data_IF_176413973443
#
_entry.id   IF_176413973443
#
_cell.length_a   1.000
_cell.length_b   1.000
_cell.length_c   1.000
_cell.angle_alpha   90.00
_cell.angle_beta   90.00
_cell.angle_gamma   90.00
#
_symmetry.space_group_name_H-M   'P 1'
#
loop_
_entity.id
_entity.type
_entity.pdbx_description
1 polymer ?
#
# COMPACT_ATOMS: atom_id res chain seq x y z
N UNK A 1 -25.38 48.21 -22.82
CA UNK A 1 -24.30 48.16 -22.88
C UNK A 1 -23.80 48.50 -21.45
N UNK A 2 -22.69 48.33 -21.27
CA UNK A 2 -21.84 48.43 -19.86
C UNK A 2 -22.27 47.94 -18.54
N UNK A 3 -22.14 46.40 -18.44
CA UNK A 3 -20.77 45.85 -17.20
C UNK A 3 -20.48 46.95 -16.09
N UNK A 4 -20.94 45.75 -14.95
CA UNK A 4 -20.80 46.27 -13.81
C UNK A 4 -20.03 44.48 -13.42
N UNK A 5 -18.89 43.97 -13.91
CA UNK A 5 -17.78 43.00 -13.35
C UNK A 5 -17.11 43.52 -12.24
N UNK A 6 -17.43 43.18 -11.10
CA UNK A 6 -16.61 43.10 -9.98
C UNK A 6 -17.24 42.91 -8.71
N UNK A 7 -17.38 42.15 -7.93
CA UNK A 7 -16.14 40.83 -7.87
C UNK A 7 -16.61 40.01 -6.36
N UNK A 8 -15.88 38.84 -6.94
CA UNK A 8 -15.87 37.84 -5.24
C UNK A 8 -14.50 37.47 -5.49
N UNK A 9 -13.50 38.18 -5.97
CA UNK A 9 -12.46 37.61 -5.02
C UNK A 9 -12.59 36.58 -3.86
N UNK A 10 -12.08 35.76 -3.24
CA UNK A 10 -11.21 34.94 -2.40
C UNK A 10 -11.77 33.00 -2.92
N UNK A 11 -11.34 32.78 -3.96
CA UNK A 11 -10.79 31.38 -3.93
C UNK A 11 -9.53 31.09 -3.39
N UNK A 12 -9.13 31.39 -1.67
CA UNK A 12 -8.01 30.79 -1.81
C UNK A 12 -7.76 29.63 -1.45
N UNK A 13 -6.69 29.29 -2.35
CA UNK A 13 -6.19 27.61 -2.67
C UNK A 13 -5.97 27.38 -0.81
N UNK A 14 -6.81 26.22 -0.12
CA UNK A 14 -6.12 26.07 1.14
C UNK A 14 -4.95 24.88 0.30
N UNK A 15 -3.88 25.69 0.23
CA UNK A 15 -2.97 24.45 0.16
C UNK A 15 -3.06 23.57 1.51
N UNK A 16 -3.67 22.19 1.18
CA UNK A 16 -3.87 21.53 2.31
C UNK A 16 -2.32 21.13 2.40
N UNK A 17 -1.41 20.72 3.58
CA UNK A 17 -0.11 20.53 3.34
C UNK A 17 -0.07 18.65 2.94
N UNK A 18 0.50 18.53 2.30
CA UNK A 18 0.67 17.42 1.23
C UNK A 18 1.47 16.63 2.13
N UNK A 19 1.31 16.02 3.23
CA UNK A 19 1.86 14.75 4.39
C UNK A 19 2.80 14.12 3.16
N UNK A 20 3.30 14.68 3.00
CA UNK A 20 4.65 12.68 2.35
C UNK A 20 4.50 12.07 2.77
N UNK A 21 4.04 10.98 3.35
CA UNK A 21 3.61 9.83 3.70
C UNK A 21 4.75 9.31 2.70
N UNK A 22 5.67 8.92 3.29
CA UNK A 22 6.49 7.89 2.62
C UNK A 22 5.79 6.71 2.64
N UNK A 23 5.33 6.21 1.02
CA UNK A 23 4.50 4.96 1.04
C UNK A 23 5.16 3.85 2.05
N UNK A 24 4.42 3.18 2.91
CA UNK A 24 4.95 2.23 3.66
C UNK A 24 5.15 0.95 3.22
N UNK A 25 5.78 0.62 3.80
CA UNK A 25 6.65 -0.84 3.34
C UNK A 25 5.43 -2.14 2.68
N UNK A 26 5.34 -2.60 1.66
CA UNK A 26 4.28 -3.62 0.84
C UNK A 26 4.08 -4.76 1.91
N UNK A 27 5.73 -4.60 2.80
CA UNK A 27 5.31 -5.55 3.90
C UNK A 27 4.57 -5.67 4.72
N UNK A 28 4.20 -4.38 5.40
CA UNK A 28 3.37 -3.88 6.18
C UNK A 28 1.95 -4.07 6.04
N UNK A 29 2.18 -3.53 4.70
CA UNK A 29 0.59 -3.96 4.02
C UNK A 29 -0.11 -5.43 3.82
N UNK A 30 1.26 -6.33 3.56
CA UNK A 30 0.49 -7.60 3.41
C UNK A 30 0.39 -8.07 5.01
N UNK A 31 1.28 -8.10 5.91
CA UNK A 31 1.32 -8.11 7.82
C UNK A 31 -0.43 -7.69 7.64
N UNK A 32 -0.78 -6.42 7.69
CA UNK A 32 -2.05 -5.70 8.41
C UNK A 32 -2.86 -6.43 7.43
N UNK A 33 -3.07 -6.74 6.61
CA UNK A 33 -3.99 -7.73 6.01
C UNK A 33 -4.19 -8.50 5.90
N UNK A 34 -3.18 -9.96 6.49
CA UNK A 34 -3.27 -10.85 6.65
C UNK A 34 -3.92 -11.37 8.53
N UNK A 35 -3.52 -10.39 8.83
CA UNK A 35 -3.94 -9.99 10.38
C UNK A 35 -5.49 -9.66 10.30
N UNK A 36 -5.90 -9.22 9.35
CA UNK A 36 -7.51 -8.25 9.28
C UNK A 36 -7.90 -9.79 8.82
N UNK A 37 -7.66 -10.61 7.92
CA UNK A 37 -8.35 -11.96 7.34
C UNK A 37 -8.13 -12.66 8.58
N UNK A 38 -6.94 -13.05 9.13
CA UNK A 38 -7.48 -14.14 10.51
C UNK A 38 -8.15 -14.22 11.14
N UNK A 39 -8.25 -12.52 12.04
CA UNK A 39 -9.16 -12.14 12.85
C UNK A 39 -10.61 -12.56 12.54
N UNK A 40 -10.77 -12.58 11.34
CA UNK A 40 -12.33 -12.85 10.65
C UNK A 40 -12.54 -14.04 9.89
N UNK A 41 -11.39 -15.26 10.60
CA UNK A 41 -11.69 -16.34 10.09
C UNK A 41 -11.86 -16.58 8.73
N UNK A 42 -11.35 -15.58 7.86
CA UNK A 42 -11.52 -15.65 6.40
C UNK A 42 -10.21 -16.35 5.38
N UNK A 43 -9.54 -17.01 6.03
CA UNK A 43 -8.60 -17.89 5.63
C UNK A 43 -8.86 -19.36 6.72
N UNK A 44 -8.56 -20.25 5.59
CA UNK A 44 -7.90 -21.37 5.85
C UNK A 44 -6.68 -21.60 6.40
N UNK A 45 -6.35 -22.51 7.07
CA UNK A 45 -4.91 -22.25 7.59
C UNK A 45 -3.84 -22.64 6.22
N UNK A 46 -4.23 -23.59 5.40
CA UNK A 46 -3.31 -23.49 4.26
C UNK A 46 -3.17 -21.90 3.33
N UNK A 47 -4.38 -21.25 3.26
CA UNK A 47 -3.95 -19.94 2.95
C UNK A 47 -3.42 -19.12 3.29
N UNK A 48 -3.51 -19.09 4.97
CA UNK A 48 -2.90 -18.55 6.09
C UNK A 48 -1.04 -18.36 5.90
N UNK A 49 -1.33 -19.75 5.34
CA UNK A 49 0.43 -20.20 5.00
C UNK A 49 0.99 -19.24 3.60
N UNK A 50 -0.02 -19.50 2.85
CA UNK A 50 0.51 -18.72 1.46
C UNK A 50 0.45 -17.04 1.53
N UNK A 51 -0.48 -16.49 2.50
CA UNK A 51 -0.54 -15.62 2.15
C UNK A 51 0.80 -14.99 3.49
N UNK A 52 1.18 -15.75 4.38
CA UNK A 52 2.53 -15.32 5.51
C UNK A 52 3.37 -15.94 4.27
N UNK A 53 3.81 -16.55 3.76
CA UNK A 53 5.11 -16.67 2.55
C UNK A 53 4.90 -15.77 2.02
N UNK A 54 4.20 -14.74 1.28
CA UNK A 54 4.54 -13.86 0.26
C UNK A 54 4.54 -12.68 0.97
N UNK A 55 4.20 -12.26 2.39
CA UNK A 55 4.36 -11.39 3.09
C UNK A 55 5.59 -11.27 3.87
N UNK A 56 6.80 -12.99 3.76
CA UNK A 56 8.06 -13.21 4.09
C UNK A 56 8.77 -12.71 2.94
N UNK A 57 8.20 -12.96 1.79
CA UNK A 57 8.86 -12.71 0.71
C UNK A 57 9.39 -11.21 0.13
N UNK A 58 8.09 -10.13 0.53
CA UNK A 58 8.34 -8.75 0.24
C UNK A 58 8.86 -8.71 1.25
N UNK A 59 9.14 -8.34 2.83
CA UNK A 59 10.16 -8.36 3.64
C UNK A 59 11.71 -8.49 3.44
N UNK A 60 11.48 -9.82 2.35
CA UNK A 60 13.25 -10.03 2.29
C UNK A 60 13.46 -9.04 1.37
N UNK A 61 12.60 -8.65 0.29
CA UNK A 61 12.81 -8.37 -0.94
C UNK A 61 12.99 -6.30 -0.66
N UNK A 62 12.18 -5.70 0.61
CA UNK A 62 12.34 -5.16 1.30
C UNK A 62 13.67 -4.94 2.11
N UNK A 63 14.27 -5.81 2.53
CA UNK A 63 15.73 -5.48 3.26
C UNK A 63 16.54 -5.45 2.39
N UNK A 64 16.56 -6.17 1.14
CA UNK A 64 17.98 -6.32 0.11
C UNK A 64 17.89 -5.67 -0.82
N UNK A 65 16.39 -4.46 -0.99
CA UNK A 65 16.82 -3.36 -1.98
C UNK A 65 16.29 -3.70 -2.83
N UNK A 66 16.26 -4.94 -3.41
CA UNK A 66 15.53 -5.22 -4.82
C UNK A 66 14.19 -4.62 -4.80
N UNK A 67 14.09 -4.05 -6.52
CA UNK A 67 13.59 -3.42 -6.89
C UNK A 67 11.98 -4.55 -7.57
N UNK A 68 10.76 -4.26 -7.39
CA UNK A 68 9.89 -4.62 -7.25
C UNK A 68 9.89 -5.84 -9.18
N UNK A 69 10.16 -5.33 -9.69
CA UNK A 69 10.61 -5.81 -11.60
C UNK A 69 11.48 -7.56 -11.80
N UNK A 70 12.21 -7.51 -10.34
CA UNK A 70 13.15 -8.75 -10.39
C UNK A 70 12.83 -9.86 -9.58
N UNK A 71 11.82 -9.08 -8.89
CA UNK A 71 11.27 -10.42 -7.52
C UNK A 71 9.38 -11.06 -7.62
N UNK A 72 9.52 -11.71 -8.29
CA UNK A 72 7.35 -12.04 -7.86
C UNK A 72 7.51 -12.71 -6.59
N UNK A 73 6.76 -12.24 -5.68
CA UNK A 73 6.36 -12.69 -4.77
C UNK A 73 4.70 -12.69 -4.34
N UNK A 74 4.45 -13.00 -6.38
CA UNK A 74 3.03 -13.11 -6.09
C UNK A 74 2.65 -14.44 -6.04
N UNK A 75 3.45 -15.86 -6.01
CA UNK A 75 3.34 -16.91 -6.00
C UNK A 75 3.62 -17.60 -4.48
N UNK A 76 2.85 -17.84 -3.10
CA UNK A 76 3.40 -18.85 -2.40
C UNK A 76 4.71 -19.33 -2.53
N UNK A 77 6.10 -19.19 -1.90
CA UNK A 77 7.40 -19.45 -2.82
C UNK A 77 7.26 -21.57 -2.79
N UNK A 78 7.44 -22.29 -3.01
CA UNK A 78 9.19 -22.43 -3.17
C UNK A 78 10.33 -22.52 -4.12
N UNK A 79 10.98 -21.68 -4.04
CA UNK A 79 11.98 -21.92 -4.93
C UNK A 79 12.95 -23.20 -4.08
N UNK A 80 12.74 -23.86 -4.66
CA UNK A 80 13.83 -25.09 -4.58
C UNK A 80 15.22 -25.18 -4.77
#
# INVERSE_FOLDING_TARGET
>A
MKQILLGLAVLAPFAMPAFAASPAPDSLLCRSQLELLQSRQKLTPSEAAVYEAQCACLEQREQTGQPRSQTSCAQGAPQE
#
